data_IF_799605586822
#
_entry.id   IF_799605586822
#
_cell.length_a   1.000
_cell.length_b   1.000
_cell.length_c   1.000
_cell.angle_alpha   90.00
_cell.angle_beta   90.00
_cell.angle_gamma   90.00
#
_symmetry.space_group_name_H-M   'P 1'
#
loop_
_entity.id
_entity.type
_entity.pdbx_description
1 polymer ?
#
# COMPACT_ATOMS: atom_id res chain seq x y z
N UNK A 1 -7.28 3.87 -9.96
CA UNK A 1 -5.74 3.93 -9.77
C UNK A 1 -5.88 2.37 -9.19
N UNK A 2 -4.63 1.69 -9.50
CA UNK A 2 -3.97 0.20 -9.78
C UNK A 2 -3.54 0.15 -8.34
N UNK A 3 -4.53 -1.00 -7.52
CA UNK A 3 -3.41 -1.59 -6.69
C UNK A 3 -2.86 -3.06 -6.75
N UNK A 4 -1.24 -3.26 -6.95
CA UNK A 4 -0.38 -4.26 -7.74
C UNK A 4 0.02 -5.35 -6.11
N UNK A 5 -0.23 -6.70 -6.70
CA UNK A 5 0.39 -7.40 -5.56
C UNK A 5 1.70 -6.74 -5.27
N UNK A 6 2.03 -6.98 -4.18
CA UNK A 6 3.23 -6.21 -3.74
C UNK A 6 4.60 -7.04 -3.85
N UNK A 7 4.24 -8.26 -3.53
CA UNK A 7 5.27 -9.11 -4.53
C UNK A 7 6.34 -8.77 -5.29
N UNK A 8 5.30 -7.68 -6.26
CA UNK A 8 5.54 -7.46 -7.84
C UNK A 8 6.74 -5.83 -7.23
N UNK A 9 6.83 -5.63 -6.44
CA UNK A 9 7.54 -4.56 -6.07
C UNK A 9 8.96 -4.12 -6.54
N UNK A 10 9.98 -3.09 -6.12
CA UNK A 10 11.35 -3.22 -6.12
C UNK A 10 11.70 -3.74 -4.97
N UNK A 11 10.94 -3.66 -4.28
CA UNK A 11 11.31 -3.72 -2.30
C UNK A 11 11.38 -5.18 -2.43
N UNK A 12 12.46 -6.34 -2.43
CA UNK A 12 12.25 -7.58 -2.22
C UNK A 12 12.24 -7.92 -0.69
N UNK A 13 12.09 -7.43 -0.13
CA UNK A 13 11.99 -7.73 1.63
C UNK A 13 10.06 -7.21 2.09
N UNK A 14 9.79 -6.70 1.15
CA UNK A 14 8.59 -6.08 1.59
C UNK A 14 7.51 -7.17 2.04
N UNK A 15 6.49 -7.39 2.99
CA UNK A 15 5.86 -8.16 3.88
C UNK A 15 6.93 -8.90 4.66
N UNK A 16 8.29 -9.47 3.97
CA UNK A 16 9.00 -10.42 4.75
C UNK A 16 9.55 -10.07 5.94
N UNK A 17 10.28 -8.67 5.93
CA UNK A 17 10.79 -8.39 6.52
C UNK A 17 9.83 -7.94 8.64
N UNK A 18 8.86 -7.75 7.98
CA UNK A 18 7.76 -7.70 9.11
C UNK A 18 7.77 -9.13 9.90
N UNK A 19 7.33 -10.03 8.51
CA UNK A 19 7.21 -11.60 9.12
C UNK A 19 8.22 -12.07 9.63
N UNK A 20 9.56 -12.20 9.37
CA UNK A 20 10.38 -12.36 10.26
C UNK A 20 11.23 -11.92 11.01
N UNK A 21 10.69 -10.24 11.22
CA UNK A 21 11.27 -9.81 13.07
C UNK A 21 10.22 -10.30 14.03
N UNK A 22 8.87 -10.84 13.53
CA UNK A 22 7.87 -11.44 14.40
C UNK A 22 8.35 -13.18 14.62
N UNK A 23 8.99 -13.56 14.02
CA UNK A 23 9.43 -14.76 13.81
C UNK A 23 10.19 -15.22 14.88
N UNK A 24 11.27 -14.04 14.24
CA UNK A 24 12.11 -14.31 15.70
C UNK A 24 12.15 -13.74 16.51
N UNK A 25 11.37 -13.06 17.05
CA UNK A 25 10.99 -12.71 18.12
C UNK A 25 9.86 -13.75 18.66
N UNK A 26 9.45 -14.83 18.26
CA UNK A 26 8.61 -15.66 18.76
C UNK A 26 9.52 -17.05 18.82
N UNK A 27 10.59 -17.80 18.23
CA UNK A 27 11.61 -18.30 18.42
C UNK A 27 12.60 -18.00 19.66
N UNK A 28 12.87 -16.29 19.94
CA UNK A 28 13.32 -16.09 21.07
C UNK A 28 13.11 -16.63 22.52
N UNK A 29 11.34 -16.01 22.06
CA UNK A 29 10.43 -16.58 23.70
C UNK A 29 10.28 -18.11 23.68
N UNK A 30 10.54 -19.01 22.63
CA UNK A 30 10.39 -20.26 22.94
C UNK A 30 12.15 -21.18 22.87
N UNK A 31 12.93 -20.38 22.91
CA UNK A 31 14.25 -20.53 22.83
C UNK A 31 14.43 -21.81 23.98
N UNK A 32 13.86 -21.81 25.21
CA UNK A 32 14.03 -22.30 26.71
C UNK A 32 12.98 -23.75 26.50
N UNK A 33 12.77 -24.01 25.30
CA UNK A 33 11.20 -25.40 24.97
C UNK A 33 11.67 -25.75 23.49
N UNK A 34 12.28 -26.94 23.68
CA UNK A 34 13.26 -27.17 22.61
C UNK A 34 11.90 -28.23 21.50
N UNK A 35 11.53 -28.63 22.40
CA UNK A 35 9.90 -29.01 21.77
C UNK A 35 9.05 -28.28 21.10
N UNK A 36 8.61 -27.00 21.48
CA UNK A 36 7.96 -26.26 21.27
C UNK A 36 8.82 -25.00 19.67
N UNK A 37 9.68 -24.79 20.33
CA UNK A 37 10.62 -24.00 19.51
C UNK A 37 10.68 -25.12 17.70
N UNK A 38 11.11 -26.24 17.65
CA UNK A 38 11.08 -27.08 16.48
C UNK A 38 9.50 -27.45 16.11
N UNK A 39 8.38 -27.41 16.88
CA UNK A 39 7.41 -27.33 16.54
C UNK A 39 7.11 -25.85 15.41
N UNK A 40 7.40 -24.81 16.17
CA UNK A 40 7.08 -23.41 15.90
C UNK A 40 8.11 -23.03 14.47
N UNK A 41 9.48 -23.73 14.13
CA UNK A 41 10.53 -23.60 13.12
C UNK A 41 9.16 -24.25 11.75
N UNK A 42 9.07 -25.95 12.13
CA UNK A 42 8.59 -26.46 11.27
C UNK A 42 6.91 -26.22 11.01
N UNK A 43 6.22 -25.29 11.62
CA UNK A 43 4.81 -25.15 11.25
C UNK A 43 5.12 -23.80 10.35
N UNK A 44 5.44 -22.96 11.08
CA UNK A 44 6.28 -21.48 10.69
C UNK A 44 6.18 -21.55 9.33
N UNK A 45 7.20 -22.42 8.52
CA UNK A 45 7.64 -22.45 7.00
C UNK A 45 6.35 -23.27 6.39
N UNK A 46 5.48 -24.27 7.13
CA UNK A 46 4.49 -24.56 6.66
C UNK A 46 3.52 -23.39 5.84
N UNK A 47 3.26 -22.86 7.18
CA UNK A 47 2.36 -21.65 7.09
C UNK A 47 2.59 -20.46 6.01
N UNK A 48 3.81 -20.05 5.80
CA UNK A 48 4.63 -19.26 4.81
C UNK A 48 4.18 -19.72 3.58
N UNK A 49 4.26 -21.29 3.28
CA UNK A 49 3.75 -21.55 2.04
C UNK A 49 2.39 -21.75 1.33
N UNK A 50 1.49 -22.38 3.00
CA UNK A 50 0.56 -22.59 2.53
C UNK A 50 -0.57 -22.02 2.23
N UNK A 51 -0.50 -20.54 1.64
CA UNK A 51 -1.73 -19.96 1.24
C UNK A 51 -0.95 -18.97 -0.20
N UNK A 52 -0.87 -19.48 -1.07
CA UNK A 52 -0.24 -19.28 -2.76
C UNK A 52 -1.63 -18.30 -2.93
N UNK A 53 -2.79 -18.78 -2.78
CA UNK A 53 -4.03 -17.65 -3.84
C UNK A 53 -3.83 -16.64 -2.94
N UNK A 54 -3.91 -16.97 -1.50
CA UNK A 54 -4.28 -15.26 -1.01
C UNK A 54 -2.68 -14.16 -0.93
N UNK A 55 -3.48 -13.15 -2.04
CA UNK A 55 -1.75 -11.96 -2.47
C UNK A 55 -2.24 -10.67 -1.40
N UNK A 56 -1.62 -9.67 -1.35
CA UNK A 56 -1.45 -8.42 -0.45
C UNK A 56 -1.33 -7.50 -1.70
N UNK A 57 -2.63 -6.96 -2.69
CA UNK A 57 -2.23 -5.90 -3.76
C UNK A 57 -2.45 -4.40 -2.74
N UNK A 58 -1.42 -3.61 -2.74
CA UNK A 58 -0.95 -2.02 -2.38
C UNK A 58 -1.19 -1.30 -3.22
N UNK A 59 -1.27 0.36 -3.48
CA UNK A 59 -0.71 1.16 -3.94
C UNK A 59 -0.19 2.33 -3.19
N UNK A 60 0.90 2.51 -3.16
CA UNK A 60 1.66 3.39 -2.41
C UNK A 60 1.75 5.31 -2.74
N UNK A 61 1.63 5.97 -1.54
CA UNK A 61 1.78 7.35 -1.76
C UNK A 61 3.17 8.00 -1.27
N UNK A 62 3.24 9.01 -1.34
CA UNK A 62 4.21 9.61 -0.73
C UNK A 62 3.86 11.04 -0.46
N UNK A 63 4.31 11.16 1.05
CA UNK A 63 4.42 12.70 1.52
C UNK A 63 5.04 13.75 1.25
N UNK A 64 5.77 13.63 0.40
CA UNK A 64 6.71 14.15 -0.61
C UNK A 64 6.08 14.88 -1.66
N UNK A 65 6.06 15.88 -1.95
CA UNK A 65 5.24 16.60 -3.48
C UNK A 65 6.52 16.41 -4.14
N UNK A 66 7.02 18.07 -4.56
CA UNK A 66 7.83 17.94 -5.80
C UNK A 66 9.44 17.25 -5.25
N UNK A 67 9.87 16.47 -5.48
CA UNK A 67 11.14 15.35 -4.96
C UNK A 67 11.34 14.63 -6.13
N UNK A 68 13.17 15.21 -6.18
CA UNK A 68 13.88 14.88 -7.62
C UNK A 68 14.41 13.27 -7.75
N UNK A 69 14.11 12.49 -6.37
CA UNK A 69 13.97 11.10 -6.26
C UNK A 69 12.60 10.18 -6.78
N UNK A 70 11.51 11.02 -6.27
CA UNK A 70 9.99 10.55 -6.84
C UNK A 70 10.26 11.11 -8.86
N UNK A 71 10.26 11.55 -8.96
CA UNK A 71 10.95 12.10 -10.56
C UNK A 71 11.53 10.69 -11.27
N UNK A 72 12.42 11.19 -10.72
CA UNK A 72 13.39 10.00 -11.46
C UNK A 72 13.04 8.44 -11.31
N UNK A 73 12.50 8.02 -9.98
CA UNK A 73 12.47 6.82 -10.25
C UNK A 73 10.44 6.17 -10.32
N UNK A 74 9.59 6.97 -10.69
CA UNK A 74 8.01 6.81 -10.56
C UNK A 74 7.86 7.51 -11.47
N UNK A 75 8.64 8.75 -12.32
CA UNK A 75 7.45 9.26 -12.95
C UNK A 75 8.80 9.73 -14.69
N UNK A 76 8.84 8.46 -14.95
CA UNK A 76 9.63 8.25 -16.39
C UNK A 76 10.46 9.39 -16.37
N UNK A 77 11.69 9.12 -15.35
CA UNK A 77 12.75 10.28 -15.56
C UNK A 77 12.22 11.74 -15.39
N UNK A 78 11.20 12.16 -14.87
CA UNK A 78 10.48 13.80 -14.96
C UNK A 78 9.56 13.84 -15.90
N UNK A 79 9.75 13.15 -16.42
CA UNK A 79 8.14 13.64 -17.97
C UNK A 79 6.97 13.72 -17.60
N UNK A 80 6.70 12.48 -16.47
CA UNK A 80 5.58 12.31 -15.92
C UNK A 80 4.57 13.03 -15.17
N UNK A 81 3.84 13.04 -14.36
CA UNK A 81 3.01 14.01 -13.19
C UNK A 81 2.87 13.41 -11.94
N UNK A 82 2.87 14.33 -10.60
CA UNK A 82 2.82 13.68 -9.77
C UNK A 82 0.96 14.47 -9.30
N UNK A 83 -0.16 13.35 -8.74
CA UNK A 83 -0.72 13.54 -8.07
C UNK A 83 -1.29 13.74 -6.40
N UNK A 84 -1.47 14.94 -5.83
CA UNK A 84 -1.66 15.45 -4.23
C UNK A 84 -3.36 14.76 -4.28
N UNK A 85 -3.37 13.57 -3.16
CA UNK A 85 -4.72 12.93 -2.88
C UNK A 85 -4.95 13.39 -1.78
N UNK A 86 -6.54 13.94 -1.57
CA UNK A 86 -6.80 14.31 0.04
C UNK A 86 -6.61 13.22 1.00
N UNK A 87 -6.02 13.06 2.03
CA UNK A 87 -5.88 12.11 2.79
C UNK A 87 -6.99 11.72 3.49
N UNK A 88 -7.88 12.92 3.86
CA UNK A 88 -8.72 12.06 4.48
C UNK A 88 -10.09 11.06 3.72
N UNK A 89 -10.19 11.49 2.46
CA UNK A 89 -10.74 10.37 1.71
C UNK A 89 -10.17 8.92 1.71
N UNK A 90 -8.68 9.29 1.46
CA UNK A 90 -8.28 7.83 1.48
C UNK A 90 -8.13 7.14 3.16
N UNK A 91 -8.16 7.88 4.27
CA UNK A 91 -8.18 7.36 5.64
C UNK A 91 -9.95 6.32 5.64
N UNK A 92 -10.97 6.62 4.44
CA UNK A 92 -12.50 6.22 5.04
C UNK A 92 -11.94 4.88 4.56
N UNK A 93 -10.98 3.97 4.04
CA UNK A 93 -10.52 2.82 3.39
C UNK A 93 -10.52 2.00 4.66
N UNK A 94 -9.84 2.74 5.60
CA UNK A 94 -10.14 1.80 6.75
C UNK A 94 -11.52 1.59 7.55
N UNK A 95 -12.68 1.84 7.23
CA UNK A 95 -14.17 2.01 7.28
C UNK A 95 -14.73 0.77 6.69
N UNK A 96 -13.51 -0.02 5.27
CA UNK A 96 -14.52 -0.51 4.41
C UNK A 96 -14.69 -2.44 5.30
N UNK A 97 -13.61 -2.74 5.59
CA UNK A 97 -12.91 -3.96 5.92
C UNK A 97 -12.12 -4.03 7.21
N UNK A 98 -12.34 -3.98 8.08
CA UNK A 98 -10.66 -4.20 9.37
C UNK A 98 -9.84 -5.14 9.37
N UNK A 99 -10.71 -6.60 8.45
CA UNK A 99 -9.75 -7.51 8.48
C UNK A 99 -8.82 -7.61 6.93
N UNK A 100 -9.28 -6.60 6.16
CA UNK A 100 -8.80 -6.91 4.80
C UNK A 100 -8.41 -5.81 4.14
N UNK A 101 -8.49 -4.39 4.93
CA UNK A 101 -8.64 -3.37 3.89
C UNK A 101 -7.66 -1.99 4.93
N UNK A 102 -6.82 -1.98 4.73
CA UNK A 102 -6.00 -0.74 5.83
C UNK A 102 -5.49 0.25 4.51
N UNK A 103 -5.16 1.51 4.97
CA UNK A 103 -4.31 2.54 4.80
C UNK A 103 -4.01 3.24 5.67
N UNK A 104 -2.41 3.56 5.87
CA UNK A 104 -1.95 3.78 6.80
C UNK A 104 -0.19 4.38 6.04
N UNK A 105 0.64 5.03 7.13
CA UNK A 105 1.98 4.96 7.07
C UNK A 105 2.93 3.90 7.12
N UNK A 106 3.93 4.08 6.80
CA UNK A 106 4.97 3.07 6.66
C UNK A 106 5.90 3.51 7.54
N UNK A 107 6.27 2.62 8.71
CA UNK A 107 7.32 2.48 9.18
C UNK A 107 8.53 1.91 8.80
N UNK A 108 9.52 3.08 8.84
CA UNK A 108 11.06 2.72 8.19
C UNK A 108 12.01 2.45 9.88
N UNK A 109 11.66 3.89 10.81
CA UNK A 109 12.69 3.48 11.72
C UNK A 109 11.97 2.83 12.99
N UNK A 110 12.62 2.80 13.49
CA UNK A 110 12.15 1.61 15.56
C UNK A 110 10.96 0.72 15.28
N UNK A 111 10.99 -0.29 14.06
CA UNK A 111 9.44 -0.98 14.27
C UNK A 111 9.16 -2.13 15.34
N UNK A 112 9.88 -1.77 16.37
CA UNK A 112 9.91 -3.15 17.70
C UNK A 112 8.80 -2.80 18.45
N UNK A 113 8.12 -1.74 18.50
CA UNK A 113 6.83 -1.53 18.95
C UNK A 113 5.50 -2.18 18.58
N UNK A 114 5.72 -1.88 17.20
CA UNK A 114 4.34 -2.49 16.04
C UNK A 114 5.09 -4.13 16.06
N UNK A 115 5.86 -4.45 16.04
CA UNK A 115 6.33 -5.82 15.88
C UNK A 115 6.11 -6.54 17.28
N UNK A 116 6.43 -6.28 18.40
CA UNK A 116 6.18 -6.44 19.81
C UNK A 116 4.54 -6.56 20.24
N UNK A 117 3.82 -5.89 19.48
CA UNK A 117 2.48 -5.85 19.61
C UNK A 117 1.99 -7.46 19.13
N UNK A 118 2.50 -7.56 17.48
CA UNK A 118 2.26 -8.84 17.28
C UNK A 118 2.55 -10.03 17.94
N UNK A 119 3.78 -9.92 18.55
CA UNK A 119 4.18 -11.34 19.30
C UNK A 119 3.80 -11.49 20.22
N UNK A 120 3.13 -10.20 21.20
CA UNK A 120 2.64 -10.28 22.58
C UNK A 120 0.99 -11.02 22.12
N UNK A 121 0.62 -10.91 20.64
CA UNK A 121 -1.01 -11.36 20.89
C UNK A 121 -0.56 -12.91 20.33
N UNK A 122 0.43 -13.19 19.89
CA UNK A 122 1.00 -14.51 18.87
C UNK A 122 1.02 -15.22 20.57
N UNK A 123 1.63 -14.78 21.69
CA UNK A 123 2.09 -15.64 22.98
C UNK A 123 0.72 -15.24 23.82
N UNK A 124 -0.15 -14.58 23.77
CA UNK A 124 -1.64 -14.70 24.13
C UNK A 124 -2.23 -15.87 23.43
N UNK A 125 -2.42 -16.62 22.27
CA UNK A 125 -2.84 -17.20 21.41
C UNK A 125 -2.41 -19.00 22.32
N UNK A 126 -0.80 -18.55 22.31
CA UNK A 126 -0.52 -20.19 23.18
C UNK A 126 -0.98 -20.45 24.37
N UNK A 127 -1.95 -20.17 24.99
CA UNK A 127 -2.46 -20.10 26.10
C UNK A 127 -3.60 -20.94 25.77
N UNK A 128 -4.72 -21.15 24.51
CA UNK A 128 -5.66 -21.78 24.11
C UNK A 128 -4.93 -22.16 22.84
N UNK A 129 -4.43 -22.07 21.91
CA UNK A 129 -3.73 -23.10 20.47
C UNK A 129 -2.20 -23.29 21.10
N UNK A 130 -2.57 -24.72 20.33
CA UNK A 130 -1.10 -25.66 19.86
C UNK A 130 0.05 -24.36 19.46
N UNK A 131 1.43 -24.67 19.69
CA UNK A 131 2.26 -23.95 19.25
C UNK A 131 2.69 -24.19 17.62
N UNK A 132 2.33 -25.25 17.61
CA UNK A 132 2.16 -25.27 15.36
C UNK A 132 1.55 -24.59 14.92
N UNK A 133 -0.26 -24.86 15.51
CA UNK A 133 -1.58 -23.64 15.26
C UNK A 133 -1.12 -22.17 15.16
N UNK A 134 -0.51 -21.61 15.90
CA UNK A 134 -0.22 -20.32 16.14
C UNK A 134 1.04 -20.10 14.92
N UNK A 135 2.00 -20.73 14.89
CA UNK A 135 2.82 -21.00 13.64
C UNK A 135 2.46 -20.70 12.95
N UNK A 136 1.51 -21.73 12.68
CA UNK A 136 0.90 -21.89 10.95
C UNK A 136 0.01 -20.88 10.55
N UNK A 137 -0.76 -20.47 11.15
CA UNK A 137 -1.92 -19.31 11.15
C UNK A 137 -1.22 -17.56 11.10
N UNK A 138 0.23 -17.62 11.47
CA UNK A 138 1.16 -16.16 11.58
C UNK A 138 0.95 -15.56 10.29
N UNK A 139 1.41 -16.48 9.10
CA UNK A 139 1.35 -15.44 8.23
C UNK A 139 -0.35 -15.15 7.49
N UNK A 140 -1.05 -15.81 7.85
CA UNK A 140 -2.13 -15.29 7.18
C UNK A 140 -2.94 -14.72 8.45
N UNK A 141 -3.25 -14.18 10.13
CA UNK A 141 -3.46 -13.13 11.08
C UNK A 141 -2.80 -12.29 10.95
N UNK A 142 -1.75 -12.04 10.79
CA UNK A 142 -0.77 -10.55 10.57
C UNK A 142 -0.49 -9.99 8.94
N UNK A 143 -1.00 -10.69 8.40
CA UNK A 143 -0.80 -9.95 6.60
C UNK A 143 -1.44 -8.77 6.23
N UNK A 144 -2.16 -8.44 6.96
CA UNK A 144 -2.45 -6.73 6.64
C UNK A 144 -1.39 -5.68 7.20
N UNK A 145 -0.44 -6.48 8.60
CA UNK A 145 0.16 -5.99 9.60
C UNK A 145 1.40 -5.80 8.43
N UNK A 146 2.34 -6.70 8.11
CA UNK A 146 3.16 -6.71 7.14
C UNK A 146 3.93 -5.83 6.27
N UNK A 147 2.35 -5.58 5.59
CA UNK A 147 3.29 -4.20 4.46
C UNK A 147 3.79 -3.03 5.07
N UNK A 148 3.41 -2.42 5.85
CA UNK A 148 3.36 -1.26 6.88
C UNK A 148 5.26 -1.57 7.63
N UNK A 149 5.33 -2.70 7.18
CA UNK A 149 7.02 -2.24 7.94
C UNK A 149 8.13 -2.45 6.53
N UNK A 150 8.85 -1.26 6.06
CA UNK A 150 9.83 -1.36 5.44
C UNK A 150 11.32 -0.63 5.55
N UNK A 151 12.33 -1.59 5.11
CA UNK A 151 13.84 -1.40 4.60
C UNK A 151 13.85 0.53 4.59
N UNK A 152 14.41 0.54 6.00
CA UNK A 152 14.96 1.73 6.30
C UNK A 152 15.86 2.67 5.09
N UNK A 153 16.47 2.04 4.25
CA UNK A 153 17.01 2.67 2.77
C UNK A 153 16.06 3.26 2.13
N UNK A 154 14.61 2.90 2.24
CA UNK A 154 13.73 3.41 1.22
C UNK A 154 12.70 4.85 2.08
N UNK A 155 13.55 5.53 3.10
CA UNK A 155 12.67 6.30 4.17
C UNK A 155 12.25 7.54 3.42
N UNK A 156 13.09 7.85 2.50
CA UNK A 156 12.66 9.03 1.98
C UNK A 156 11.82 8.98 0.55
N UNK A 157 11.28 7.82 0.35
CA UNK A 157 10.06 7.85 0.00
C UNK A 157 8.74 8.43 0.98
N UNK A 158 8.52 8.68 2.22
CA UNK A 158 7.84 8.75 2.92
C UNK A 158 6.53 8.15 2.58
N UNK A 159 6.56 6.76 2.65
CA UNK A 159 5.29 6.45 1.72
C UNK A 159 4.03 6.24 2.87
N UNK A 160 2.68 6.35 2.55
CA UNK A 160 1.60 5.80 2.76
C UNK A 160 0.98 5.06 2.03
N UNK A 161 0.38 3.74 1.99
CA UNK A 161 0.25 2.68 1.30
C UNK A 161 -1.62 2.43 2.05
N UNK A 162 -2.31 2.00 1.15
CA UNK A 162 -3.23 1.29 0.87
C UNK A 162 -3.19 0.18 0.68
N UNK A 163 -3.93 -0.66 1.17
CA UNK A 163 -3.59 -2.27 1.24
C UNK A 163 -4.89 -3.06 1.21
N UNK A 164 -4.57 -3.75 0.55
CA UNK A 164 -5.87 -4.67 0.12
C UNK A 164 -5.70 -6.31 0.69
N UNK A 165 -5.91 -6.84 1.56
CA UNK A 165 -5.81 -8.47 1.07
C UNK A 165 -6.93 -9.09 1.00
N UNK A 166 -6.66 -10.22 -0.68
CA UNK A 166 -7.76 -10.86 -1.29
C UNK A 166 -7.02 -12.15 -1.38
N UNK A 167 -7.99 -13.18 -1.86
CA UNK A 167 -7.99 -14.09 -2.33
C UNK A 167 -7.23 -13.73 -3.97
N UNK A 168 -6.77 -15.11 -4.86
CA UNK A 168 -6.71 -14.84 -6.64
C UNK A 168 -8.15 -15.11 -6.86
N UNK A 169 -9.24 -14.81 -7.19
CA UNK A 169 -10.56 -15.11 -7.85
C UNK A 169 -11.93 -14.25 -8.34
N UNK A 170 -12.78 -14.52 -8.90
CA UNK A 170 -13.57 -13.97 -9.63
C UNK A 170 -14.93 -13.22 -8.95
N UNK A 171 -14.84 -12.76 -7.33
CA UNK A 171 -15.25 -12.27 -6.08
C UNK A 171 -15.01 -10.78 -5.75
N UNK A 172 -16.59 -10.10 -5.51
CA UNK A 172 -15.81 -8.57 -4.95
C UNK A 172 -15.20 -8.58 -3.95
N UNK A 173 -14.32 -7.20 -4.14
CA UNK A 173 -13.79 -6.76 -2.77
C UNK A 173 -14.65 -5.59 -2.29
N UNK A 174 -14.37 -6.15 -0.85
CA UNK A 174 -15.16 -5.03 -0.01
C UNK A 174 -15.32 -3.51 -0.27
N UNK A 175 -16.21 -2.82 -0.44
CA UNK A 175 -15.99 -1.47 -1.06
C UNK A 175 -16.68 -0.44 -0.21
N UNK A 176 -16.83 0.76 -0.19
CA UNK A 176 -17.91 2.05 0.70
C UNK A 176 -18.69 2.53 -0.07
N UNK A 177 -19.62 3.44 -0.02
CA UNK A 177 -20.22 4.07 -0.42
C UNK A 177 -19.82 5.38 -1.46
N UNK A 178 -18.26 5.37 -0.94
CA UNK A 178 -17.26 6.52 -1.55
C UNK A 178 -16.21 6.07 -2.56
N UNK A 179 -15.80 4.52 -2.04
CA UNK A 179 -14.46 3.99 -2.68
C UNK A 179 -14.55 2.45 -3.09
N UNK A 180 -14.70 2.28 -4.39
CA UNK A 180 -15.11 1.18 -4.98
C UNK A 180 -13.77 0.18 -5.65
N UNK A 181 -14.08 -0.95 -5.31
CA UNK A 181 -12.81 -1.68 -6.05
C UNK A 181 -13.65 -2.64 -6.78
N UNK A 182 -12.93 -2.88 -7.77
CA UNK A 182 -12.96 -4.31 -8.65
C UNK A 182 -12.56 -5.39 -8.39
N UNK A 183 -13.27 -6.33 -8.98
CA UNK A 183 -12.52 -8.03 -8.85
C UNK A 183 -11.09 -7.90 -9.23
N UNK A 184 -9.99 -8.82 -8.54
CA UNK A 184 -8.88 -8.82 -9.59
C UNK A 184 -9.08 -9.50 -11.01
N UNK A 185 -8.38 -8.13 -11.69
CA UNK A 185 -8.11 -8.31 -12.68
C UNK A 185 -6.01 -8.43 -13.18
N UNK A 186 -5.65 -8.94 -14.75
CA UNK A 186 -4.43 -9.07 -14.73
C UNK A 186 -3.55 -8.15 -16.11
N UNK A 187 -2.58 -7.26 -15.59
CA UNK A 187 -1.89 -6.64 -16.68
C UNK A 187 -0.58 -7.19 -16.92
N UNK A 188 0.23 -6.53 -18.35
CA UNK A 188 1.42 -7.08 -18.09
C UNK A 188 2.47 -5.43 -18.08
N UNK A 189 3.34 -5.99 -17.67
CA UNK A 189 4.48 -4.38 -17.62
C UNK A 189 5.91 -5.41 -17.31
N UNK A 190 6.94 -4.51 -17.93
CA UNK A 190 7.97 -4.67 -17.81
C UNK A 190 8.33 -6.43 -17.78
N UNK A 191 7.73 -6.81 -18.71
CA UNK A 191 8.07 -8.64 -18.67
C UNK A 191 7.45 -9.83 -17.51
N UNK A 192 6.31 -8.55 -16.70
CA UNK A 192 5.59 -9.64 -15.70
C UNK A 192 4.26 -9.46 -16.18
N UNK A 193 3.35 -10.91 -15.69
CA UNK A 193 2.09 -10.48 -15.35
C UNK A 193 2.18 -10.27 -14.19
N UNK A 194 1.07 -9.40 -13.58
CA UNK A 194 1.31 -8.87 -12.78
C UNK A 194 -0.54 -8.59 -12.42
N UNK A 195 -0.98 -9.04 -11.45
CA UNK A 195 -2.34 -9.20 -10.46
C UNK A 195 -2.52 -8.00 -10.11
N UNK A 196 -3.55 -6.94 -10.45
CA UNK A 196 -4.04 -5.86 -9.51
C UNK A 196 -5.84 -6.30 -9.38
N UNK A 197 -6.15 -4.89 -8.30
CA UNK A 197 -7.42 -4.04 -8.24
C UNK A 197 -7.38 -2.90 -8.32
N UNK A 198 -8.37 -2.76 -9.32
CA UNK A 198 -9.12 -0.76 -9.68
C UNK A 198 -9.38 -0.61 -8.39
N UNK A 199 -8.90 0.65 -7.81
CA UNK A 199 -9.86 1.37 -6.96
C UNK A 199 -10.16 2.60 -7.51
N UNK A 200 -11.58 3.05 -7.71
CA UNK A 200 -12.12 4.00 -8.36
C UNK A 200 -12.52 4.74 -7.43
N UNK A 201 -12.61 6.50 -8.04
CA UNK A 201 -12.74 7.66 -7.23
C UNK A 201 -14.27 8.82 -8.08
N UNK A 202 -14.72 7.64 -8.78
CA UNK A 202 -16.00 7.90 -9.50
C UNK A 202 -16.48 8.97 -8.38
N UNK A 203 -17.23 8.57 -7.51
CA UNK A 203 -17.94 9.51 -6.37
C UNK A 203 -17.26 9.99 -5.57
N UNK A 204 -16.11 10.64 -5.68
CA UNK A 204 -15.47 11.76 -4.67
C UNK A 204 -14.60 12.10 -5.09
N UNK A 205 -14.88 12.44 -6.62
CA UNK A 205 -14.21 13.33 -8.04
C UNK A 205 -13.77 14.67 -7.37
N UNK A 206 -14.45 15.65 -7.24
CA UNK A 206 -14.61 16.72 -6.59
C UNK A 206 -13.59 16.81 -5.20
N UNK A 207 -13.43 15.60 -4.61
CA UNK A 207 -13.23 16.02 -3.42
C UNK A 207 -11.40 15.74 -3.23
N UNK A 208 -11.16 14.04 -4.12
CA UNK A 208 -9.84 13.35 -3.63
C UNK A 208 -8.70 14.17 -4.32
N UNK A 209 -8.76 14.71 -5.28
CA UNK A 209 -7.40 15.41 -5.69
C UNK A 209 -7.46 16.80 -5.39
N UNK A 210 -6.52 17.04 -5.01
CA UNK A 210 -5.92 18.58 -3.99
C UNK A 210 -4.82 19.37 -4.95
N UNK A 211 -3.75 18.52 -5.94
CA UNK A 211 -2.88 19.03 -6.29
C UNK A 211 -2.18 18.48 -7.34
N UNK A 212 -1.53 18.91 -8.55
CA UNK A 212 -1.15 18.22 -9.74
C UNK A 212 0.41 18.82 -9.58
N UNK A 213 0.85 18.44 -9.83
CA UNK A 213 2.47 18.90 -10.33
C UNK A 213 2.90 17.95 -11.85
N UNK A 214 3.53 19.00 -12.39
CA UNK A 214 3.91 18.45 -13.97
C UNK A 214 5.36 18.50 -13.83
N UNK A 215 5.67 17.15 -14.28
CA UNK A 215 7.14 16.62 -14.03
C UNK A 215 8.23 18.02 -14.65
N UNK A 216 9.61 18.20 -14.35
CA UNK A 216 10.08 19.50 -15.16
C UNK A 216 10.91 18.73 -16.46
N UNK A 217 10.39 17.62 -16.88
CA UNK A 217 11.09 17.61 -18.05
C UNK A 217 9.75 16.78 -18.98
N UNK A 218 8.47 17.74 -18.72
CA UNK A 218 7.06 17.27 -18.97
C UNK A 218 7.04 17.96 -20.20
N UNK A 219 6.63 17.56 -21.27
CA UNK A 219 5.98 18.61 -22.41
C UNK A 219 4.68 18.54 -22.18
N UNK A 220 3.95 18.40 -21.24
CA UNK A 220 2.39 18.66 -21.05
C UNK A 220 2.11 20.31 -19.72
N UNK A 221 1.42 20.99 -20.67
CA UNK A 221 1.08 22.48 -20.31
C UNK A 221 -0.02 22.25 -19.11
N UNK A 222 -0.33 23.31 -18.24
CA UNK A 222 -1.19 23.69 -17.15
C UNK A 222 -2.33 23.07 -18.01
N UNK A 223 -3.21 23.79 -18.91
CA UNK A 223 -3.88 24.42 -19.86
C UNK A 223 -4.54 22.80 -20.76
N UNK A 224 -3.22 21.62 -20.68
CA UNK A 224 -3.53 20.27 -20.91
C UNK A 224 -4.35 19.60 -19.67
N UNK A 225 -3.64 19.85 -18.52
CA UNK A 225 -4.52 19.17 -17.28
C UNK A 225 -5.61 19.54 -17.09
N UNK A 226 -5.85 20.77 -17.03
CA UNK A 226 -7.27 21.34 -16.80
C UNK A 226 -7.99 21.18 -17.57
N UNK A 227 -7.94 21.20 -18.92
CA UNK A 227 -8.90 20.64 -19.71
C UNK A 227 -9.17 19.16 -19.88
N UNK A 228 -8.16 18.40 -19.33
CA UNK A 228 -8.52 16.67 -18.75
C UNK A 228 -9.35 16.47 -17.59
N UNK A 229 -8.93 17.30 -16.50
CA UNK A 229 -9.77 17.44 -15.47
C UNK A 229 -11.02 17.19 -15.87
N UNK A 230 -11.61 18.85 -16.75
CA UNK A 230 -12.76 18.75 -16.91
C UNK A 230 -13.69 18.53 -17.76
N UNK A 231 -12.77 17.27 -18.45
CA UNK A 231 -13.28 16.40 -19.51
C UNK A 231 -13.68 15.13 -18.77
N UNK A 232 -13.47 14.76 -17.76
CA UNK A 232 -13.46 13.61 -16.73
C UNK A 232 -14.34 13.95 -15.88
N UNK A 233 -14.55 15.13 -15.94
CA UNK A 233 -15.91 15.46 -14.90
C UNK A 233 -15.28 16.04 -12.81
N UNK A 234 -13.88 16.17 -13.55
CA UNK A 234 -13.59 16.65 -11.91
C UNK A 234 -13.50 18.39 -11.56
N UNK A 235 -14.46 18.98 -12.10
CA UNK A 235 -14.68 20.08 -11.77
C UNK A 235 -16.65 20.40 -12.42
N UNK A 236 -17.18 18.85 -12.21
CA UNK A 236 -18.38 19.33 -12.27
C UNK A 236 -19.54 19.75 -11.12
N UNK A 237 -20.52 20.50 -11.04
CA UNK A 237 -20.42 21.24 -10.06
C UNK A 237 -20.12 22.17 -9.24
N UNK A 238 -18.92 22.76 -9.20
CA UNK A 238 -18.22 23.65 -8.43
C UNK A 238 -18.75 24.89 -9.10
N UNK A 239 -18.95 25.23 -7.64
CA UNK A 239 -19.45 27.13 -7.70
C UNK A 239 -18.10 28.06 -7.98
N UNK A 240 -18.62 28.97 -8.92
CA UNK A 240 -17.34 29.71 -8.95
C UNK A 240 -16.53 29.54 -10.12
N UNK A 241 -16.88 28.44 -10.97
CA UNK A 241 -16.00 28.22 -11.98
C UNK A 241 -14.45 27.52 -11.57
N UNK A 242 -13.92 26.89 -12.55
CA UNK A 242 -12.37 26.31 -12.08
C UNK A 242 -11.27 26.88 -13.32
N UNK A 243 -9.56 27.23 -12.76
CA UNK A 243 -8.79 27.33 -13.16
C UNK A 243 -7.63 26.17 -12.54
N UNK A 244 -6.22 26.96 -12.75
CA UNK A 244 -4.81 26.30 -12.21
C UNK A 244 -4.61 26.38 -10.94
N UNK A 245 -5.72 27.19 -10.47
CA UNK A 245 -5.12 27.44 -9.09
C UNK A 245 -6.32 26.54 -8.10
N UNK A 246 -7.69 26.52 -8.80
CA UNK A 246 -8.26 26.22 -7.93
C UNK A 246 -9.66 25.38 -8.81
N UNK A 247 -10.42 24.28 -8.30
CA UNK A 247 -9.89 23.85 -6.85
C UNK A 247 -8.90 22.81 -6.75
N UNK A 248 -8.04 22.32 -7.67
CA UNK A 248 -7.15 21.77 -8.12
C UNK A 248 -5.78 22.41 -8.64
N UNK A 249 -5.06 22.60 -7.29
CA UNK A 249 -3.95 23.86 -7.71
C UNK A 249 -2.68 22.61 -8.49
N UNK A 250 -2.72 23.22 -10.06
CA UNK A 250 -1.78 22.82 -10.87
C UNK A 250 -0.33 23.55 -10.93
N UNK A 251 0.76 23.09 -11.12
CA UNK A 251 2.01 23.49 -11.05
C UNK A 251 3.03 22.52 -11.59
N UNK A 252 3.61 23.20 -12.69
CA UNK A 252 4.82 22.61 -12.78
C UNK A 252 6.55 22.69 -11.54
N UNK A 253 6.90 21.76 -12.06
CA UNK A 253 8.11 21.01 -10.94
C UNK A 253 9.08 22.20 -11.12
N UNK A 254 9.33 22.64 -10.05
CA UNK A 254 10.80 23.38 -9.52
C UNK A 254 12.17 22.86 -9.39
N UNK A 255 11.89 21.60 -9.49
CA UNK A 255 12.80 20.77 -9.29
C UNK A 255 13.90 20.31 -10.11
N UNK A 256 15.10 20.90 -9.65
CA UNK A 256 16.08 21.31 -10.95
C UNK A 256 17.06 19.40 -11.10
N UNK A 257 16.87 19.32 -12.11
CA UNK A 257 17.30 18.24 -13.10
C UNK A 257 18.87 18.41 -13.65
N UNK A 258 19.59 18.33 -12.53
CA UNK A 258 21.55 18.06 -12.95
C UNK A 258 21.65 16.66 -13.26
#
# INVERSE_FOLDING_TARGET
MWLSDISKSNDYQECVRCREFVNKGMEEYLRDDVEALKAWGTWYENGVHSNFLMKTFCVCFSESKDKLSQWRGYAQDGKGIAIGFDRGVLEELNQISEFHIAFGKVIYDNPQEYVQGIIADNIKKLKHKGVGHVALELSENYRMQFPFVKNPGFKEEKECRAVVCSTIGHYNIPSSENILFSKVKYRTANNKLIPYIEMNFERVKQSIIKEIFIGPKSEVEIEDIVNFLSFYGYYDGIDGGYNYQQPVAIKKSSTTYR
#
